data_IF_331503243773
#
_entry.id   IF_331503243773
#
_cell.length_a   1.000
_cell.length_b   1.000
_cell.length_c   1.000
_cell.angle_alpha   90.00
_cell.angle_beta   90.00
_cell.angle_gamma   90.00
#
_symmetry.space_group_name_H-M   'P 1'
#
loop_
_entity.id
_entity.type
_entity.pdbx_description
1 polymer ?
#
# COMPACT_ATOMS: atom_id res chain seq x y z
N UNK A 1 -5.36 -18.65 -3.70
CA UNK A 1 -5.13 -17.26 -4.78
C UNK A 1 -5.44 -16.10 -4.87
N UNK A 2 -4.74 -15.74 -5.48
CA UNK A 2 -4.55 -13.49 -5.18
C UNK A 2 -5.49 -13.29 -6.24
N UNK A 3 -6.78 -12.53 -5.98
CA UNK A 3 -7.42 -11.78 -6.91
C UNK A 3 -7.26 -11.32 -8.26
N UNK A 4 -5.79 -11.15 -8.49
CA UNK A 4 -5.54 -10.67 -9.82
C UNK A 4 -3.98 -11.35 -9.87
N UNK A 5 -3.69 -11.94 -11.00
CA UNK A 5 -2.26 -12.62 -11.48
C UNK A 5 -1.82 -11.47 -11.92
N UNK A 6 0.15 -11.56 -11.49
CA UNK A 6 0.99 -10.46 -11.99
C UNK A 6 0.68 -10.05 -13.76
N UNK A 7 0.48 -10.85 -14.09
CA UNK A 7 0.47 -10.65 -16.02
C UNK A 7 -0.72 -9.64 -16.29
N UNK A 8 -1.55 -9.68 -15.17
CA UNK A 8 -2.65 -8.81 -15.54
C UNK A 8 -2.23 -7.25 -15.91
N UNK A 9 -1.21 -7.07 -15.11
CA UNK A 9 -0.89 -5.55 -15.09
C UNK A 9 0.30 -5.06 -16.11
N UNK A 10 0.79 -3.91 -16.54
CA UNK A 10 1.84 -3.86 -17.44
C UNK A 10 3.28 -3.16 -16.85
N UNK A 11 2.55 -2.65 -15.67
CA UNK A 11 3.68 -2.91 -14.45
C UNK A 11 3.76 -3.85 -13.85
N UNK A 12 4.75 -3.79 -12.54
CA UNK A 12 5.00 -4.33 -11.45
C UNK A 12 4.07 -4.28 -10.53
N UNK A 13 2.75 -4.60 -9.42
CA UNK A 13 2.59 -4.21 -9.02
C UNK A 13 2.95 -4.62 -7.68
N UNK A 14 2.49 -3.56 -6.58
CA UNK A 14 2.92 -3.55 -5.41
C UNK A 14 1.91 -4.19 -4.58
N UNK A 15 2.09 -5.04 -3.52
CA UNK A 15 1.19 -5.26 -3.04
C UNK A 15 1.51 -5.99 -1.30
N UNK A 16 0.17 -5.79 -0.49
CA UNK A 16 0.40 -6.75 0.60
C UNK A 16 -0.84 -7.27 0.77
N UNK A 17 -1.02 -7.94 1.90
CA UNK A 17 -2.12 -8.71 2.41
C UNK A 17 -2.23 -7.92 4.06
N UNK A 18 -3.61 -8.36 4.56
CA UNK A 18 -4.12 -7.71 5.75
C UNK A 18 -5.46 -8.40 5.98
N UNK A 19 -6.36 -7.95 6.77
CA UNK A 19 -7.37 -7.88 7.51
C UNK A 19 -7.95 -7.21 7.72
N UNK A 20 -9.48 -6.83 7.22
CA UNK A 20 -10.71 -6.04 8.36
C UNK A 20 -11.59 -6.59 8.67
N UNK A 21 -12.53 -6.71 9.67
CA UNK A 21 -13.40 -7.12 10.22
C UNK A 21 -13.48 -8.39 9.96
N UNK A 22 -12.27 -8.56 10.35
CA UNK A 22 -12.31 -10.84 10.44
C UNK A 22 -12.31 -11.30 8.84
N UNK A 23 -12.35 -10.23 7.96
CA UNK A 23 -12.17 -11.29 6.81
C UNK A 23 -10.81 -10.60 5.95
N UNK A 24 -9.96 -11.43 5.44
CA UNK A 24 -8.78 -11.32 4.81
C UNK A 24 -8.86 -10.24 3.35
N UNK A 25 -7.89 -9.54 3.27
CA UNK A 25 -8.26 -8.43 2.23
C UNK A 25 -7.00 -8.53 1.83
N UNK A 26 -6.79 -8.27 0.78
CA UNK A 26 -5.50 -8.13 -0.52
C UNK A 26 -5.36 -6.50 -0.92
N UNK A 27 -4.14 -5.94 -0.69
CA UNK A 27 -3.83 -4.42 -1.39
C UNK A 27 -3.35 -4.79 -2.47
N UNK A 28 -3.66 -3.72 -3.54
CA UNK A 28 -2.64 -3.93 -4.90
C UNK A 28 -2.72 -2.56 -5.27
N UNK A 29 -1.33 -1.80 -5.92
CA UNK A 29 -0.59 -0.31 -5.98
C UNK A 29 -0.59 -0.79 -7.17
N UNK A 30 -0.97 -0.14 -8.68
CA UNK A 30 -0.09 -0.62 -9.98
C UNK A 30 -0.56 1.25 -10.57
N UNK A 31 -0.29 0.71 -12.02
CA UNK A 31 -0.46 1.56 -12.74
C UNK A 31 -2.38 1.80 -12.94
N UNK A 32 -3.31 1.35 -12.39
CA UNK A 32 -4.36 1.71 -12.63
C UNK A 32 -4.78 2.30 -10.96
N UNK A 33 -3.92 2.51 -10.56
CA UNK A 33 -4.18 2.94 -8.79
C UNK A 33 -3.99 1.78 -7.55
N UNK A 34 -4.98 2.57 -6.67
CA UNK A 34 -4.81 1.72 -5.27
C UNK A 34 -6.04 0.97 -5.07
N UNK A 35 -6.43 -0.65 -4.90
CA UNK A 35 -7.58 -1.25 -5.03
C UNK A 35 -7.38 -2.56 -3.39
N UNK A 36 -8.48 -2.10 -3.05
CA UNK A 36 -9.04 -3.06 -2.02
C UNK A 36 -9.68 -4.07 -2.37
N UNK A 37 -9.03 -5.62 -2.43
CA UNK A 37 -9.82 -6.79 -2.74
C UNK A 37 -9.96 -7.39 -1.78
N UNK A 38 -11.65 -7.59 -1.16
CA UNK A 38 -11.86 -9.01 0.18
C UNK A 38 -12.26 -10.25 -0.24
N UNK A 39 -11.71 -10.85 0.23
CA UNK A 39 -11.93 -12.78 0.10
C UNK A 39 -13.26 -12.86 0.36
N UNK A 40 -14.10 -13.00 -0.56
CA UNK A 40 -15.72 -13.59 -0.28
C UNK A 40 -16.21 -14.98 0.20
N UNK A 41 -15.43 -15.26 -0.33
CA UNK A 41 -15.13 -17.19 0.02
C UNK A 41 -14.34 -17.82 -0.32
N UNK A 42 -13.74 -18.43 0.48
CA UNK A 42 -12.23 -19.07 1.09
C UNK A 42 -12.12 -20.33 0.27
N UNK A 43 -13.06 -20.88 0.15
CA UNK A 43 -13.35 -21.89 -0.89
C UNK A 43 -13.07 -22.13 -2.22
N UNK A 44 -13.91 -21.20 -2.52
CA UNK A 44 -13.75 -20.46 -4.22
C UNK A 44 -12.87 -19.69 -4.80
N UNK A 45 -11.58 -19.32 -3.12
CA UNK A 45 -10.73 -18.60 -3.86
C UNK A 45 -11.42 -17.08 -4.67
N UNK A 46 -12.72 -16.62 -4.02
CA UNK A 46 -13.34 -15.95 -4.50
C UNK A 46 -13.11 -14.71 -3.85
N UNK A 47 -12.88 -13.07 -5.01
CA UNK A 47 -12.22 -12.29 -4.27
C UNK A 47 -13.01 -11.03 -4.76
N UNK A 48 -13.90 -10.23 -4.04
CA UNK A 48 -14.56 -9.08 -4.61
C UNK A 48 -13.62 -7.77 -4.45
N UNK A 49 -13.97 -6.93 -5.49
CA UNK A 49 -13.18 -5.47 -5.38
C UNK A 49 -14.30 -4.62 -4.60
N UNK A 50 -13.94 -4.30 -3.62
CA UNK A 50 -14.65 -3.07 -2.69
C UNK A 50 -14.34 -2.03 -2.54
N UNK A 51 -12.95 -1.77 -3.09
CA UNK A 51 -12.53 0.03 -3.10
C UNK A 51 -11.58 -0.08 -4.64
N UNK A 52 -11.66 0.71 -5.37
CA UNK A 52 -10.71 1.28 -6.32
C UNK A 52 -10.44 2.91 -6.14
N UNK A 53 -9.19 3.62 -6.17
CA UNK A 53 -8.95 4.93 -6.29
C UNK A 53 -7.99 4.72 -7.53
N UNK A 54 -8.33 5.57 -9.11
CA UNK A 54 -7.30 6.08 -9.76
C UNK A 54 -6.15 6.76 -8.96
N UNK A 55 -4.75 6.87 -9.54
CA UNK A 55 -3.93 7.52 -9.42
C UNK A 55 -3.83 9.33 -9.50
N UNK A 56 -5.12 9.76 -10.16
CA UNK A 56 -4.90 10.72 -10.38
C UNK A 56 -5.96 11.24 -8.97
N UNK A 57 -7.12 10.47 -8.26
CA UNK A 57 -7.41 10.88 -7.26
C UNK A 57 -6.49 10.31 -5.98
N UNK A 58 -5.47 10.02 -6.13
CA UNK A 58 -4.77 9.82 -4.69
C UNK A 58 -3.75 10.90 -4.71
N UNK A 59 -3.30 11.13 -6.18
CA UNK A 59 -2.63 12.68 -6.05
C UNK A 59 -3.36 14.30 -5.53
N UNK A 60 -4.54 14.02 -6.49
CA UNK A 60 -5.27 14.89 -5.82
C UNK A 60 -5.36 15.43 -4.41
N UNK A 61 -5.71 14.19 -3.62
CA UNK A 61 -5.93 14.44 -2.47
C UNK A 61 -4.85 14.62 -1.45
N UNK A 62 -3.76 13.86 -2.38
CA UNK A 62 -2.36 14.10 -1.42
C UNK A 62 -1.17 14.63 -2.17
N UNK A 63 -1.20 15.87 -2.97
CA UNK A 63 -0.33 16.39 -3.69
C UNK A 63 0.73 16.76 -3.20
N UNK A 64 1.13 17.22 -1.77
CA UNK A 64 2.28 16.77 -1.50
C UNK A 64 3.59 15.62 -1.00
N UNK A 65 2.75 14.26 -1.00
CA UNK A 65 2.93 13.03 -0.63
C UNK A 65 2.95 12.60 -2.56
N UNK A 66 2.02 12.39 -3.13
CA UNK A 66 2.26 11.47 -4.29
C UNK A 66 2.11 12.50 -5.66
N UNK A 67 3.37 13.57 -5.58
CA UNK A 67 2.91 14.53 -6.90
C UNK A 67 3.26 13.42 -8.15
N UNK A 68 3.06 13.66 -9.36
CA UNK A 68 3.46 12.71 -10.39
C UNK A 68 3.86 11.34 -10.06
N UNK A 69 2.26 11.10 -9.52
CA UNK A 69 2.81 9.69 -8.95
C UNK A 69 2.65 8.63 -10.53
N UNK A 70 2.26 8.99 -11.25
CA UNK A 70 2.19 7.83 -12.73
C UNK A 70 3.24 7.81 -13.04
N UNK A 71 4.24 9.15 -13.23
CA UNK A 71 5.48 9.02 -13.94
C UNK A 71 6.67 8.34 -12.90
N UNK A 72 5.97 8.35 -11.51
CA UNK A 72 7.13 7.71 -10.52
C UNK A 72 6.92 6.18 -11.19
N UNK A 73 5.73 5.99 -11.30
CA UNK A 73 5.20 4.43 -11.38
C UNK A 73 5.73 3.66 -12.93
N UNK A 74 5.40 5.02 -14.04
CA UNK A 74 6.43 4.85 -14.86
C UNK A 74 7.72 4.23 -15.18
N UNK A 75 8.18 5.15 -14.60
CA UNK A 75 10.04 4.65 -14.54
C UNK A 75 10.33 3.91 -13.17
N UNK A 76 9.28 3.04 -12.64
CA UNK A 76 9.57 1.84 -11.77
C UNK A 76 10.29 0.76 -12.70
N UNK A 77 8.98 0.17 -13.93
CA UNK A 77 9.30 -0.81 -14.96
C UNK A 77 11.33 -0.36 -15.60
N UNK A 78 11.81 0.95 -15.66
CA UNK A 78 13.00 0.86 -15.93
C UNK A 78 14.37 0.81 -14.81
N UNK A 79 13.96 0.23 -13.41
CA UNK A 79 14.41 0.83 -12.63
C UNK A 79 15.11 -0.55 -12.25
N UNK A 80 14.86 -1.83 -12.19
CA UNK A 80 15.06 -2.93 -11.74
C UNK A 80 15.24 -3.59 -10.76
N UNK A 81 16.48 -2.65 -9.81
CA UNK A 81 17.00 -3.06 -8.57
C UNK A 81 16.90 -2.03 -7.38
N UNK A 82 15.94 -0.89 -7.50
CA UNK A 82 15.73 -0.22 -6.78
C UNK A 82 14.27 -0.27 -6.31
N UNK A 83 14.06 0.01 -4.50
CA UNK A 83 12.50 -0.07 -4.11
C UNK A 83 11.71 0.70 -4.85
N UNK A 84 10.59 0.24 -4.61
CA UNK A 84 9.69 0.68 -5.37
C UNK A 84 9.36 2.25 -4.48
N UNK A 85 8.65 2.79 -5.34
CA UNK A 85 8.39 4.21 -5.32
C UNK A 85 7.43 3.92 -3.76
N UNK A 86 6.18 3.51 -4.04
CA UNK A 86 5.23 3.49 -2.92
C UNK A 86 5.48 2.15 -2.86
N UNK A 87 5.27 1.65 -1.58
CA UNK A 87 5.13 0.11 -0.81
C UNK A 87 4.11 -0.21 0.21
N UNK A 88 3.26 -0.94 -0.57
CA UNK A 88 2.04 -1.05 0.70
C UNK A 88 2.95 -2.33 1.97
N UNK A 89 2.98 -1.51 2.90
CA UNK A 89 3.38 -2.69 4.04
C UNK A 89 2.54 -3.24 4.76
N UNK A 90 1.74 -3.02 5.13
CA UNK A 90 0.52 -3.49 6.26
C UNK A 90 -0.67 -3.08 6.09
N UNK A 91 -1.82 -3.66 6.24
CA UNK A 91 -3.16 -3.35 6.29
C UNK A 91 -3.62 -4.00 7.22
N UNK A 92 -4.81 -2.68 8.30
CA UNK A 92 -5.69 -3.41 8.68
C UNK A 92 -6.72 -2.13 9.44
N UNK A 93 -7.72 -2.79 8.93
CA UNK A 93 -9.20 -2.26 9.63
C UNK A 93 -9.41 -0.65 8.77
N UNK A 94 -9.32 -0.93 7.23
CA UNK A 94 -9.51 0.24 6.21
C UNK A 94 -8.07 1.41 6.55
N UNK A 95 -7.04 1.11 7.38
CA UNK A 95 -5.48 1.92 7.59
C UNK A 95 -4.43 1.24 7.01
N UNK A 96 -3.96 1.83 5.49
CA UNK A 96 -2.74 0.99 5.19
C UNK A 96 -1.51 1.84 5.57
N UNK A 97 -0.49 0.77 6.35
CA UNK A 97 0.96 1.17 6.52
C UNK A 97 1.78 1.06 5.23
N UNK A 98 1.88 2.36 4.63
CA UNK A 98 2.73 2.26 3.30
C UNK A 98 4.37 3.64 3.42
N UNK A 99 5.02 3.09 2.88
CA UNK A 99 6.46 3.75 2.19
C UNK A 99 5.96 4.21 1.01
N UNK A 100 6.54 5.37 1.21
CA UNK A 100 6.66 6.27 0.15
C UNK A 100 8.03 6.84 0.14
N UNK A 101 8.57 6.29 -0.86
CA UNK A 101 10.22 7.25 -0.87
C UNK A 101 10.94 6.41 0.64
N UNK A 102 11.35 7.42 0.89
CA UNK A 102 12.38 7.36 2.45
C UNK A 102 11.15 7.89 3.88
N UNK A 103 10.03 8.13 4.04
CA UNK A 103 9.51 8.43 4.63
C UNK A 103 8.39 7.17 4.71
N UNK A 104 7.26 7.15 5.60
CA UNK A 104 6.34 6.37 6.00
C UNK A 104 4.77 7.06 6.30
N UNK A 105 4.12 6.53 6.09
CA UNK A 105 3.01 7.23 6.25
C UNK A 105 1.50 6.32 6.72
N UNK A 106 0.44 7.02 7.42
CA UNK A 106 -0.69 5.87 7.06
C UNK A 106 -1.75 6.16 6.52
N UNK A 107 -2.02 5.94 5.40
CA UNK A 107 -2.92 6.07 4.74
C UNK A 107 -4.37 5.95 4.87
N UNK A 108 -5.38 6.38 5.18
CA UNK A 108 -6.75 6.28 5.55
C UNK A 108 -7.78 5.98 3.96
N UNK A 109 -8.64 4.78 4.00
CA UNK A 109 -9.35 4.46 3.44
C UNK A 109 -10.22 5.60 2.98
N UNK A 110 -11.45 5.59 4.64
CA UNK A 110 -12.42 6.33 4.73
C UNK A 110 -11.84 7.75 4.01
N UNK A 111 -10.86 8.42 4.12
CA UNK A 111 -10.85 9.99 3.61
C UNK A 111 -9.90 9.76 2.80
N UNK A 112 -9.23 9.02 2.01
CA UNK A 112 -8.24 9.12 0.90
C UNK A 112 -7.32 9.79 1.46
N UNK A 113 -6.92 9.85 2.88
CA UNK A 113 -5.86 10.59 3.31
C UNK A 113 -4.23 10.48 3.77
N UNK A 114 -3.27 10.31 3.64
CA UNK A 114 -2.07 10.13 3.93
C UNK A 114 -1.52 10.88 5.21
N UNK A 115 -1.36 10.22 6.06
CA UNK A 115 -0.93 10.99 7.78
C UNK A 115 0.72 10.48 7.97
N UNK A 116 1.56 11.47 7.60
CA UNK A 116 2.87 11.30 7.96
C UNK A 116 3.36 10.27 9.01
N UNK A 117 3.86 9.45 9.44
CA UNK A 117 4.10 8.91 10.35
C UNK A 117 5.86 9.37 10.99
N UNK A 118 7.02 8.55 9.98
CA UNK A 118 8.14 9.30 10.11
C UNK A 118 8.90 8.47 9.06
N UNK A 119 10.45 9.31 8.88
CA UNK A 119 11.75 8.67 8.01
C UNK A 119 11.98 7.42 8.67
N UNK A 120 12.29 6.43 7.44
CA UNK A 120 12.68 5.22 8.08
C UNK A 120 13.88 5.35 8.58
N UNK A 121 14.92 5.91 7.82
CA UNK A 121 16.01 6.90 8.75
C UNK A 121 16.04 6.54 10.20
N UNK A 122 15.37 7.55 10.79
CA UNK A 122 14.74 7.92 11.91
C UNK A 122 14.51 6.76 12.52
N UNK A 123 14.14 5.42 12.39
CA UNK A 123 14.14 4.26 13.41
C UNK A 123 15.13 3.41 13.40
N UNK A 124 16.53 4.20 12.69
CA UNK A 124 18.09 3.50 12.58
C UNK A 124 18.17 2.18 11.55
N UNK A 125 17.52 2.04 11.04
CA UNK A 125 17.44 1.28 9.73
C UNK A 125 17.82 2.21 8.53
N UNK A 126 19.04 0.88 8.26
CA UNK A 126 19.28 1.40 6.50
C UNK A 126 17.94 0.41 5.15
N UNK A 127 17.48 1.07 4.90
CA UNK A 127 16.46 -0.13 4.05
C UNK A 127 17.21 -1.16 3.02
N UNK A 128 18.05 0.13 2.31
CA UNK A 128 19.07 -0.67 1.46
C UNK A 128 20.16 -1.38 1.48
N UNK A 129 20.44 -1.68 2.80
CA UNK A 129 21.52 -3.22 3.20
C UNK A 129 20.81 -4.11 4.32
N UNK A 130 19.40 -3.94 5.02
CA UNK A 130 18.99 -5.27 5.39
C UNK A 130 17.48 -5.27 5.62
N UNK A 131 17.01 -6.28 5.56
CA UNK A 131 15.53 -6.57 5.75
C UNK A 131 14.94 -5.94 6.88
N UNK A 132 14.38 -5.16 6.51
CA UNK A 132 13.63 -4.14 7.85
C UNK A 132 12.49 -4.85 8.29
N UNK A 133 12.45 -5.19 9.57
CA UNK A 133 11.19 -6.21 10.13
C UNK A 133 10.86 -4.43 10.91
N UNK A 134 9.33 -3.58 10.55
CA UNK A 134 8.96 -2.97 11.15
C UNK A 134 7.69 -3.16 12.41
N UNK A 135 7.97 -3.51 13.65
CA UNK A 135 7.10 -3.68 14.41
C UNK A 135 5.63 -3.10 14.04
N UNK A 136 4.95 -3.36 13.69
CA UNK A 136 3.07 -2.81 13.38
C UNK A 136 2.00 -3.41 14.59
N UNK A 137 2.28 -2.87 15.83
CA UNK A 137 0.92 -2.74 16.43
C UNK A 137 -0.38 -1.46 16.58
N UNK A 138 -1.43 -2.20 16.19
CA UNK A 138 -2.38 -1.38 16.50
C UNK A 138 -3.11 -2.01 17.36
N UNK A 139 -2.12 -1.00 18.87
CA UNK A 139 -3.23 -1.37 20.26
C UNK A 139 -4.63 -0.73 20.03
N UNK A 140 -5.67 -1.60 20.11
CA UNK A 140 -6.85 -0.73 20.33
C UNK A 140 -7.84 -0.02 21.60
N UNK A 141 -6.29 -0.10 22.46
CA UNK A 141 -6.53 0.98 23.55
C UNK A 141 -6.95 2.37 22.85
N UNK A 142 -7.91 3.24 23.46
CA UNK A 142 -8.10 4.51 23.51
C UNK A 142 -7.26 4.86 24.65
N UNK A 143 -6.20 5.35 24.54
CA UNK A 143 -5.68 6.48 25.54
C UNK A 143 -6.57 7.17 25.79
N UNK A 144 -7.51 7.72 26.98
CA UNK A 144 -8.25 7.91 27.35
C UNK A 144 -8.07 9.77 27.57
#
# INVERSE_FOLDING_TARGET
MAPLPATHFRSIPEMCIGESEGRLCYIIISEDGLQLWVLEDYFASQWGLTICFTLKELENENPSVLSNISKEMASSITRGTLPPWIDPLAFKDGMLFVRVATNTYLFQFGTKRMKKLTKISTLGLNPMDSPTVMPYTMSLVQLG
#
